data_IF_042769224199
#
_entry.id   IF_042769224199
#
_cell.length_a   1.000
_cell.length_b   1.000
_cell.length_c   1.000
_cell.angle_alpha   90.00
_cell.angle_beta   90.00
_cell.angle_gamma   90.00
#
_symmetry.space_group_name_H-M   'P 1'
#
loop_
_entity.id
_entity.type
_entity.pdbx_description
1 polymer ?
#
# COMPACT_ATOMS: atom_id res chain seq x y z
N UNK A 1 -10.32 -16.91 30.17
CA UNK A 1 -9.57 -15.95 29.65
C UNK A 1 -10.84 -15.51 28.11
N UNK A 2 -11.44 -14.39 28.19
CA UNK A 2 -12.04 -14.06 27.56
C UNK A 2 -11.25 -14.09 26.36
N UNK A 3 -11.76 -14.42 25.44
CA UNK A 3 -11.06 -13.73 24.03
C UNK A 3 -12.04 -12.25 23.52
N UNK A 4 -10.49 -11.32 23.49
CA UNK A 4 -11.20 -10.42 23.30
C UNK A 4 -11.39 -10.12 21.63
N UNK A 5 -13.00 -10.16 21.58
CA UNK A 5 -13.32 -9.93 19.91
C UNK A 5 -13.13 -8.59 19.61
N UNK A 6 -11.99 -8.41 18.98
CA UNK A 6 -11.97 -7.26 17.56
C UNK A 6 -13.19 -6.82 16.96
N UNK A 7 -13.53 -5.38 18.03
CA UNK A 7 -14.89 -4.41 17.12
C UNK A 7 -14.24 -3.38 16.82
N UNK A 8 -14.63 -3.20 15.65
CA UNK A 8 -14.71 -1.77 15.05
C UNK A 8 -15.96 -1.10 15.14
N UNK A 9 -15.35 0.41 15.71
CA UNK A 9 -17.44 0.99 15.66
C UNK A 9 -16.91 2.10 14.46
N UNK A 10 -17.71 1.93 13.63
CA UNK A 10 -17.85 3.10 12.88
C UNK A 10 -18.97 4.26 12.66
N UNK A 11 -19.29 5.10 12.34
CA UNK A 11 -20.23 6.05 12.46
C UNK A 11 -20.35 6.56 10.89
N UNK A 12 -21.75 6.23 10.62
CA UNK A 12 -22.40 6.26 9.33
C UNK A 12 -23.19 7.39 9.44
N UNK A 13 -23.56 8.50 8.33
CA UNK A 13 -24.59 8.80 7.95
C UNK A 13 -25.77 8.19 7.59
N UNK A 14 -27.39 8.81 8.03
CA UNK A 14 -28.06 7.49 7.83
C UNK A 14 -28.18 7.16 6.57
N UNK A 15 -28.12 8.26 5.32
CA UNK A 15 -27.58 7.90 4.23
C UNK A 15 -27.11 6.95 3.26
N UNK A 16 -25.86 7.01 3.96
CA UNK A 16 -24.76 6.13 3.87
C UNK A 16 -25.10 4.36 4.68
N UNK A 17 -25.60 4.23 6.06
CA UNK A 17 -26.63 3.33 6.70
C UNK A 17 -27.44 2.52 5.48
N UNK A 18 -28.34 3.37 5.28
CA UNK A 18 -29.52 2.93 4.34
C UNK A 18 -28.85 2.15 2.92
N UNK A 19 -28.15 2.23 2.06
CA UNK A 19 -26.92 2.18 1.21
C UNK A 19 -26.74 0.57 1.57
N UNK A 20 -25.64 0.66 2.56
CA UNK A 20 -25.08 -0.55 3.03
C UNK A 20 -26.09 -1.42 3.27
N UNK A 21 -27.33 -1.20 4.51
CA UNK A 21 -28.94 -2.14 4.48
C UNK A 21 -29.13 -2.82 3.21
N UNK A 22 -29.59 -1.68 1.83
CA UNK A 22 -29.90 -2.29 0.86
C UNK A 22 -29.34 -3.81 -0.12
N UNK A 23 -27.64 -2.93 0.19
CA UNK A 23 -26.66 -4.00 -0.46
C UNK A 23 -26.79 -4.90 0.48
N UNK A 24 -26.83 -5.01 1.78
CA UNK A 24 -26.66 -6.84 2.40
C UNK A 24 -27.78 -7.27 2.50
N UNK A 25 -29.48 -7.00 2.02
CA UNK A 25 -30.36 -7.33 1.62
C UNK A 25 -30.00 -8.06 0.29
N UNK A 26 -29.91 -7.24 -0.85
CA UNK A 26 -29.58 -7.75 -2.04
C UNK A 26 -28.71 -9.06 -2.08
N UNK A 27 -27.71 -9.20 -1.17
CA UNK A 27 -26.41 -10.29 -1.10
C UNK A 27 -26.84 -10.95 -0.19
N UNK A 28 -28.44 -11.32 0.56
CA UNK A 28 -28.63 -12.32 1.84
C UNK A 28 -27.84 -12.02 3.15
N UNK A 29 -27.39 -10.94 2.90
CA UNK A 29 -26.32 -11.08 4.06
C UNK A 29 -26.80 -9.94 5.46
N UNK A 30 -26.19 -10.26 6.73
CA UNK A 30 -26.21 -9.29 7.69
C UNK A 30 -25.72 -7.89 6.83
N UNK A 31 -26.03 -6.55 7.59
CA UNK A 31 -25.16 -5.32 7.09
C UNK A 31 -23.34 -5.49 7.74
N UNK A 32 -23.41 -5.93 8.83
CA UNK A 32 -22.44 -6.18 9.69
C UNK A 32 -21.36 -7.33 9.10
N UNK A 33 -22.08 -8.19 8.54
CA UNK A 33 -21.35 -9.19 7.21
C UNK A 33 -21.08 -9.02 6.12
N UNK A 34 -21.90 -8.31 5.37
CA UNK A 34 -21.65 -7.35 4.50
C UNK A 34 -20.43 -6.71 4.35
N UNK A 35 -20.49 -5.55 5.70
CA UNK A 35 -19.74 -4.21 5.56
C UNK A 35 -18.19 -5.25 5.57
N UNK A 36 -17.81 -6.41 6.63
CA UNK A 36 -16.64 -6.96 6.74
C UNK A 36 -16.28 -7.70 5.60
N UNK A 37 -17.11 -8.43 4.85
CA UNK A 37 -16.52 -8.93 3.62
C UNK A 37 -16.15 -7.65 2.37
N UNK A 38 -17.03 -6.66 2.82
CA UNK A 38 -16.73 -5.77 1.77
C UNK A 38 -15.62 -4.94 1.94
N UNK A 39 -15.26 -4.72 3.29
CA UNK A 39 -13.88 -3.94 3.79
C UNK A 39 -12.67 -5.00 3.18
N UNK A 40 -12.77 -6.49 3.75
CA UNK A 40 -11.83 -7.10 3.74
C UNK A 40 -11.80 -7.24 2.00
N UNK A 41 -12.32 -7.36 0.75
CA UNK A 41 -12.53 -7.33 -0.06
C UNK A 41 -11.62 -6.14 -1.07
N UNK A 42 -12.08 -5.10 -0.17
CA UNK A 42 -11.17 -3.67 -0.29
C UNK A 42 -10.06 -3.42 -0.22
N UNK A 43 -10.07 -4.02 1.08
CA UNK A 43 -7.97 -4.23 1.65
C UNK A 43 -7.44 -5.10 0.51
N UNK A 44 -7.87 -6.16 0.52
CA UNK A 44 -7.53 -7.20 -0.32
C UNK A 44 -6.60 -6.44 -2.19
N UNK A 45 -7.93 -5.42 -2.35
CA UNK A 45 -7.61 -5.02 -3.49
C UNK A 45 -6.09 -3.58 -3.93
N UNK A 46 -6.95 -2.79 -2.30
CA UNK A 46 -5.21 -2.37 -2.00
C UNK A 46 -3.86 -2.40 -2.06
N UNK A 47 -3.26 -3.62 -1.24
CA UNK A 47 -2.66 -4.73 -1.10
C UNK A 47 -2.12 -5.00 -2.38
N UNK A 48 -3.43 -5.63 -3.23
CA UNK A 48 -2.78 -5.86 -4.53
C UNK A 48 -2.21 -4.06 -5.66
N UNK A 49 -2.92 -3.66 -5.37
CA UNK A 49 -2.37 -1.68 -5.70
C UNK A 49 -0.87 -1.63 -5.86
N UNK A 50 -0.15 -2.51 -4.64
CA UNK A 50 1.33 -2.33 -4.53
C UNK A 50 2.01 -3.11 -5.35
N UNK A 51 1.44 -4.53 -6.13
CA UNK A 51 2.03 -5.23 -6.78
C UNK A 51 2.15 -4.72 -8.25
N UNK A 52 3.49 -4.81 -8.93
CA UNK A 52 4.45 -4.77 -10.16
C UNK A 52 3.46 -5.61 -10.99
N UNK A 53 2.49 -5.10 -11.62
CA UNK A 53 2.39 -6.47 -12.63
C UNK A 53 2.57 -6.30 -13.83
N UNK A 54 3.94 -7.42 -14.13
CA UNK A 54 4.57 -7.50 -15.20
C UNK A 54 4.29 -8.86 -16.66
N UNK A 55 4.04 -8.31 -17.98
CA UNK A 55 3.99 -8.90 -18.82
C UNK A 55 5.07 -9.87 -18.72
N UNK A 56 5.11 -11.59 -19.11
CA UNK A 56 6.53 -12.30 -19.29
C UNK A 56 7.48 -12.09 -19.50
N UNK A 57 7.66 -10.99 -20.58
CA UNK A 57 8.50 -10.38 -21.31
C UNK A 57 9.15 -9.86 -20.71
N UNK A 58 8.36 -8.68 -19.93
CA UNK A 58 8.94 -7.30 -19.77
C UNK A 58 9.73 -8.05 -18.02
N UNK A 59 9.08 -8.90 -17.35
CA UNK A 59 9.79 -9.81 -16.22
C UNK A 59 11.04 -10.47 -16.60
N UNK A 60 11.16 -11.12 -17.91
CA UNK A 60 12.50 -11.32 -18.16
C UNK A 60 13.26 -10.59 -18.58
N UNK A 61 12.95 -9.46 -19.00
CA UNK A 61 13.87 -8.29 -19.38
C UNK A 61 14.33 -7.94 -17.95
N UNK A 62 13.53 -7.42 -17.09
CA UNK A 62 13.78 -7.01 -16.01
C UNK A 62 14.41 -7.63 -15.13
N UNK A 63 14.37 -9.72 -14.83
CA UNK A 63 15.43 -10.29 -14.26
C UNK A 63 16.85 -9.91 -15.56
N UNK A 64 16.75 -9.81 -16.60
CA UNK A 64 18.06 -9.82 -17.40
C UNK A 64 18.98 -8.40 -16.89
N UNK A 65 18.30 -7.28 -16.05
CA UNK A 65 18.61 -6.53 -16.06
C UNK A 65 19.33 -6.95 -15.02
N UNK A 66 18.67 -7.01 -14.03
CA UNK A 66 19.28 -7.27 -12.44
C UNK A 66 20.56 -7.86 -12.54
N UNK A 67 20.62 -9.16 -13.76
CA UNK A 67 21.58 -10.30 -13.48
C UNK A 67 23.14 -9.37 -14.09
N UNK A 68 22.90 -8.47 -14.86
CA UNK A 68 24.21 -8.38 -14.83
C UNK A 68 25.22 -7.25 -14.26
N UNK A 69 26.52 -6.90 -14.39
CA UNK A 69 26.90 -6.27 -13.59
C UNK A 69 26.42 -4.53 -14.14
N UNK A 70 26.02 -4.30 -12.61
CA UNK A 70 26.11 -2.96 -12.25
C UNK A 70 27.47 -1.96 -12.82
N UNK A 71 26.81 -0.71 -14.06
CA UNK A 71 27.42 -0.12 -14.31
C UNK A 71 27.08 1.41 -13.69
N UNK A 72 27.98 1.95 -12.86
CA UNK A 72 27.41 2.85 -12.01
C UNK A 72 26.82 4.51 -12.82
N UNK A 73 25.87 4.73 -12.65
CA UNK A 73 25.54 6.03 -13.48
C UNK A 73 26.04 7.38 -12.93
N UNK A 74 27.38 8.07 -13.64
CA UNK A 74 28.13 9.53 -13.09
C UNK A 74 27.06 10.01 -12.17
N UNK A 75 26.29 10.37 -12.95
CA UNK A 75 25.34 11.53 -11.84
C UNK A 75 24.71 10.78 -10.98
N UNK A 76 24.05 9.33 -10.88
CA UNK A 76 23.70 8.82 -9.46
C UNK A 76 24.81 9.03 -8.68
N UNK A 77 25.97 8.78 -8.87
CA UNK A 77 26.75 8.80 -7.87
C UNK A 77 27.29 10.28 -7.33
N UNK A 78 27.15 11.05 -8.36
CA UNK A 78 27.52 12.28 -7.89
C UNK A 78 26.00 12.86 -6.80
N UNK A 79 25.34 12.52 -7.39
CA UNK A 79 23.98 12.81 -6.00
C UNK A 79 23.99 12.39 -5.23
N UNK A 80 24.38 10.63 -5.14
CA UNK A 80 23.98 10.02 -4.13
C UNK A 80 25.73 11.00 -2.66
N UNK A 81 26.87 11.01 -3.18
CA UNK A 81 28.04 11.24 -2.73
C UNK A 81 27.65 12.94 -2.54
N UNK A 82 26.92 13.84 -2.41
CA UNK A 82 26.82 14.78 -2.56
C UNK A 82 26.21 14.94 -0.54
N UNK A 83 27.02 15.89 -0.19
CA UNK A 83 26.93 16.32 1.04
C UNK A 83 25.88 17.04 1.72
N UNK A 84 24.92 16.48 1.96
CA UNK A 84 23.52 17.32 3.04
C UNK A 84 23.95 18.61 3.38
N UNK A 85 22.78 19.51 2.51
CA UNK A 85 23.47 21.03 2.57
C UNK A 85 23.18 21.29 4.08
N UNK A 86 22.40 21.11 5.31
CA UNK A 86 22.86 21.13 6.83
C UNK A 86 23.37 20.62 6.93
N UNK A 87 24.32 19.72 6.82
CA UNK A 87 25.91 19.26 7.12
C UNK A 87 27.23 20.49 7.25
N UNK A 88 26.91 20.96 6.05
CA UNK A 88 28.11 22.16 6.23
C UNK A 88 28.05 23.15 6.86
N UNK A 89 27.44 23.27 7.79
CA UNK A 89 27.07 24.08 9.42
C UNK A 89 28.16 23.46 10.67
N UNK A 90 27.90 22.35 10.82
CA UNK A 90 28.89 21.05 11.79
C UNK A 90 30.25 21.03 11.47
N UNK A 91 30.81 21.55 10.59
CA UNK A 91 32.31 21.26 10.29
C UNK A 91 33.01 23.34 10.74
N UNK A 92 32.01 24.31 11.01
CA UNK A 92 32.23 25.55 11.63
C UNK A 92 32.34 25.69 13.34
N UNK A 93 32.27 24.75 13.75
CA UNK A 93 32.11 24.47 15.24
C UNK A 93 32.86 23.21 16.01
N UNK A 94 34.09 23.16 15.07
CA UNK A 94 35.42 22.92 16.00
C UNK A 94 36.66 23.57 15.71
#
# INVERSE_FOLDING_TARGET
>A
MGESKDSITIRLSEADAAVVKRAADQCGQSPVEFAHTSILRLAGNVINGRLIVMAPERFSDFCRALSKSVAPVPEMVELINRSAHWERGRAADK
#
